data_IF_790213934921
#
_entry.id   IF_790213934921
#
_cell.length_a   1.000
_cell.length_b   1.000
_cell.length_c   1.000
_cell.angle_alpha   90.00
_cell.angle_beta   90.00
_cell.angle_gamma   90.00
#
_symmetry.space_group_name_H-M   'P 1'
#
loop_
_entity.id
_entity.type
_entity.pdbx_description
1 polymer ?
2 water ?
#
# COMPACT_ATOMS: atom_id res chain seq x y z
N UNK A 12 -16.31 5.05 -20.24
CA UNK A 12 -15.03 4.45 -19.80
C UNK A 12 -14.96 4.32 -18.27
N UNK A 13 -14.38 3.23 -17.73
CA UNK A 13 -14.17 3.06 -16.28
C UNK A 13 -12.90 3.75 -15.75
N UNK A 14 -12.96 4.04 -14.45
CA UNK A 14 -11.86 4.74 -13.75
C UNK A 14 -11.77 4.29 -12.30
N UNK A 15 -10.59 4.37 -11.70
CA UNK A 15 -10.34 4.12 -10.30
C UNK A 15 -10.88 5.24 -9.41
N UNK A 16 -10.87 6.50 -9.90
CA UNK A 16 -10.89 7.69 -9.05
C UNK A 16 -12.16 8.49 -9.32
N UNK A 17 -13.01 8.61 -8.29
CA UNK A 17 -14.32 9.23 -8.37
C UNK A 17 -14.54 10.15 -7.16
N UNK A 18 -15.27 11.24 -7.37
CA UNK A 18 -15.77 12.09 -6.28
C UNK A 18 -17.29 12.00 -6.26
N UNK A 19 -17.90 12.30 -5.10
CA UNK A 19 -19.35 12.28 -5.03
C UNK A 19 -19.89 13.22 -3.96
N UNK A 20 -21.18 13.55 -4.16
CA UNK A 20 -22.00 14.30 -3.23
C UNK A 20 -23.33 13.57 -3.08
N UNK A 21 -23.82 13.51 -1.84
CA UNK A 21 -25.16 13.04 -1.56
C UNK A 21 -25.82 14.06 -0.64
N UNK A 22 -26.92 14.68 -1.10
CA UNK A 22 -27.62 15.72 -0.34
C UNK A 22 -28.64 15.09 0.59
N UNK A 23 -28.70 15.54 1.85
CA UNK A 23 -29.71 15.10 2.81
C UNK A 23 -29.64 13.59 2.95
N UNK A 24 -28.48 13.00 3.34
CA UNK A 24 -28.40 11.55 3.51
C UNK A 24 -29.32 11.11 4.65
N UNK A 25 -30.04 10.00 4.45
CA UNK A 25 -30.72 9.32 5.54
C UNK A 25 -29.70 8.58 6.40
N UNK A 26 -30.16 8.22 7.62
CA UNK A 26 -29.47 7.29 8.51
C UNK A 26 -28.99 6.05 7.73
N UNK A 27 -29.87 5.44 6.94
CA UNK A 27 -29.58 4.20 6.22
C UNK A 27 -28.57 4.41 5.11
N UNK A 28 -28.62 5.56 4.42
CA UNK A 28 -27.66 5.87 3.38
C UNK A 28 -26.25 6.06 3.97
N UNK A 29 -26.15 6.72 5.12
CA UNK A 29 -24.88 6.83 5.83
C UNK A 29 -24.32 5.44 6.20
N UNK A 30 -25.18 4.55 6.70
CA UNK A 30 -24.79 3.23 7.18
C UNK A 30 -24.33 2.34 6.02
N UNK A 31 -25.03 2.43 4.88
CA UNK A 31 -24.64 1.77 3.65
C UNK A 31 -23.19 2.12 3.28
N UNK A 32 -22.90 3.42 3.22
CA UNK A 32 -21.58 3.88 2.79
C UNK A 32 -20.52 3.48 3.81
N UNK A 33 -20.83 3.55 5.11
CA UNK A 33 -19.90 3.13 6.19
C UNK A 33 -19.71 1.60 6.22
N UNK A 34 -20.66 0.83 5.68
CA UNK A 34 -20.54 -0.62 5.64
C UNK A 34 -19.86 -1.16 4.38
N UNK A 35 -19.47 -0.29 3.45
CA UNK A 35 -18.75 -0.75 2.28
C UNK A 35 -17.48 -1.50 2.68
N UNK A 36 -17.23 -2.70 2.11
CA UNK A 36 -16.00 -3.45 2.43
C UNK A 36 -14.76 -2.62 2.10
N UNK A 37 -13.84 -2.48 3.09
CA UNK A 37 -12.65 -1.65 2.94
C UNK A 37 -11.64 -2.25 1.95
N UNK A 38 -11.85 -3.50 1.54
CA UNK A 38 -11.10 -4.14 0.46
C UNK A 38 -11.39 -3.52 -0.90
N UNK A 39 -12.45 -2.72 -1.06
CA UNK A 39 -12.74 -2.12 -2.35
C UNK A 39 -11.73 -1.01 -2.73
N UNK A 40 -11.03 -0.41 -1.75
CA UNK A 40 -10.42 0.89 -1.99
C UNK A 40 -8.94 0.93 -1.65
N UNK A 41 -8.15 1.53 -2.55
CA UNK A 41 -6.84 2.05 -2.20
C UNK A 41 -6.98 3.19 -1.19
N UNK A 42 -7.99 4.06 -1.40
CA UNK A 42 -8.30 5.13 -0.48
C UNK A 42 -9.76 5.54 -0.67
N UNK A 43 -10.36 5.91 0.45
CA UNK A 43 -11.77 6.25 0.54
C UNK A 43 -11.92 7.20 1.71
N UNK A 44 -12.52 8.35 1.44
CA UNK A 44 -12.79 9.35 2.51
C UNK A 44 -14.17 9.95 2.24
N UNK A 45 -15.05 9.90 3.23
CA UNK A 45 -16.37 10.55 3.10
C UNK A 45 -16.54 11.47 4.29
N UNK A 46 -16.78 12.74 4.03
CA UNK A 46 -17.06 13.67 5.12
C UNK A 46 -18.51 14.11 5.17
N UNK A 47 -18.97 14.51 6.35
CA UNK A 47 -20.33 14.98 6.54
C UNK A 47 -20.29 16.49 6.73
N UNK A 48 -21.04 17.23 5.91
CA UNK A 48 -20.93 18.67 5.80
C UNK A 48 -22.32 19.30 5.92
N UNK A 49 -22.35 20.64 5.98
CA UNK A 49 -23.58 21.42 5.99
C UNK A 49 -24.38 21.22 7.28
N UNK A 50 -23.69 21.15 8.42
CA UNK A 50 -24.29 21.00 9.74
C UNK A 50 -25.07 22.26 10.11
N UNK A 51 -24.52 23.45 9.80
CA UNK A 51 -25.07 24.76 10.19
C UNK A 51 -26.40 25.02 9.50
N UNK A 52 -27.30 25.73 10.22
CA UNK A 52 -28.73 25.74 9.94
C UNK A 52 -29.09 26.43 8.62
N UNK A 53 -28.21 27.29 8.08
CA UNK A 53 -28.41 27.90 6.78
C UNK A 53 -28.51 26.90 5.61
N UNK A 54 -27.63 25.89 5.64
CA UNK A 54 -27.47 25.06 4.41
C UNK A 54 -27.92 23.60 4.42
N UNK A 55 -27.69 22.97 3.27
CA UNK A 55 -28.10 21.60 3.04
C UNK A 55 -27.07 20.61 3.64
N UNK A 56 -27.46 19.72 4.60
CA UNK A 56 -26.57 18.65 5.07
C UNK A 56 -26.23 17.69 3.92
N UNK A 57 -24.97 17.27 3.87
CA UNK A 57 -24.54 16.41 2.73
C UNK A 57 -23.23 15.65 2.97
N UNK A 58 -23.04 14.56 2.25
CA UNK A 58 -21.80 13.81 2.25
C UNK A 58 -20.93 14.34 1.13
N UNK A 59 -19.62 14.51 1.38
CA UNK A 59 -18.66 14.94 0.37
C UNK A 59 -17.57 13.87 0.33
N UNK A 60 -17.39 13.16 -0.78
CA UNK A 60 -16.60 11.95 -0.73
C UNK A 60 -15.62 11.81 -1.88
N UNK A 61 -14.59 10.97 -1.66
CA UNK A 61 -13.62 10.63 -2.69
C UNK A 61 -13.28 9.15 -2.54
N UNK A 62 -13.29 8.44 -3.68
CA UNK A 62 -12.99 7.02 -3.72
C UNK A 62 -11.94 6.81 -4.80
N UNK A 63 -10.85 6.15 -4.41
CA UNK A 63 -9.86 5.60 -5.30
C UNK A 63 -9.94 4.07 -5.14
N UNK A 64 -10.64 3.41 -6.07
CA UNK A 64 -10.86 1.97 -6.02
C UNK A 64 -9.60 1.24 -6.43
N UNK A 65 -9.40 0.04 -5.87
CA UNK A 65 -8.33 -0.86 -6.27
C UNK A 65 -8.36 -1.12 -7.77
N UNK A 66 -9.53 -1.40 -8.37
CA UNK A 66 -9.62 -1.60 -9.81
C UNK A 66 -10.64 -0.62 -10.42
N UNK A 67 -10.52 -0.44 -11.74
CA UNK A 67 -11.35 0.52 -12.45
C UNK A 67 -12.82 0.09 -12.38
N UNK A 68 -13.71 1.07 -12.24
CA UNK A 68 -15.13 0.87 -12.02
C UNK A 68 -15.86 1.73 -13.05
N UNK A 69 -16.95 1.19 -13.62
CA UNK A 69 -17.88 1.98 -14.42
C UNK A 69 -18.69 2.86 -13.50
N UNK A 70 -19.30 3.92 -14.08
CA UNK A 70 -20.23 4.82 -13.39
C UNK A 70 -21.32 4.03 -12.66
N UNK A 71 -21.90 3.06 -13.37
CA UNK A 71 -22.97 2.21 -12.87
C UNK A 71 -22.49 1.42 -11.64
N UNK A 72 -21.32 0.77 -11.70
CA UNK A 72 -20.74 0.09 -10.54
C UNK A 72 -20.56 1.02 -9.33
N UNK A 73 -20.19 2.29 -9.55
CA UNK A 73 -19.96 3.22 -8.46
C UNK A 73 -21.29 3.56 -7.78
N UNK A 74 -22.34 3.78 -8.59
CA UNK A 74 -23.71 3.95 -8.11
C UNK A 74 -24.16 2.77 -7.24
N UNK A 75 -23.82 1.54 -7.67
CA UNK A 75 -24.11 0.33 -6.90
C UNK A 75 -23.49 0.38 -5.51
N UNK A 76 -22.18 0.72 -5.42
CA UNK A 76 -21.49 0.77 -4.13
C UNK A 76 -22.00 1.92 -3.27
N UNK A 77 -22.08 3.13 -3.82
CA UNK A 77 -22.53 4.30 -3.07
C UNK A 77 -24.06 4.33 -3.16
N UNK A 78 -24.68 5.48 -2.98
CA UNK A 78 -26.08 5.64 -3.37
C UNK A 78 -26.31 5.73 -4.88
N UNK A 79 -27.52 5.28 -5.30
CA UNK A 79 -28.15 5.73 -6.53
C UNK A 79 -28.42 7.24 -6.52
N UNK A 80 -28.72 7.83 -5.37
CA UNK A 80 -29.01 9.28 -5.28
C UNK A 80 -27.71 10.11 -5.36
N UNK A 81 -26.53 9.52 -5.11
CA UNK A 81 -25.27 10.22 -5.16
C UNK A 81 -25.07 10.87 -6.55
N UNK A 82 -24.52 12.08 -6.51
CA UNK A 82 -24.03 12.74 -7.73
C UNK A 82 -22.57 12.30 -7.77
N UNK A 83 -22.10 11.79 -8.87
CA UNK A 83 -20.81 11.15 -9.00
C UNK A 83 -20.14 11.74 -10.25
N UNK A 84 -18.85 12.02 -10.13
CA UNK A 84 -18.06 12.54 -11.27
C UNK A 84 -16.62 12.02 -11.09
N UNK A 85 -15.93 11.91 -12.21
CA UNK A 85 -14.52 11.46 -12.19
C UNK A 85 -13.70 12.45 -11.39
N UNK A 86 -12.70 11.94 -10.70
CA UNK A 86 -11.86 12.81 -9.87
C UNK A 86 -10.79 13.51 -10.69
N UNK A 87 -10.56 14.76 -10.26
CA UNK A 87 -9.48 15.61 -10.82
C UNK A 87 -8.66 16.05 -9.61
N UNK A 88 -7.37 16.34 -9.79
CA UNK A 88 -6.51 16.67 -8.65
C UNK A 88 -5.90 15.43 -8.01
N UNK A 89 -4.97 15.60 -7.08
CA UNK A 89 -4.34 14.49 -6.36
C UNK A 89 -5.28 13.89 -5.29
N UNK A 90 -4.95 12.67 -4.80
CA UNK A 90 -5.65 12.05 -3.69
C UNK A 90 -5.57 12.96 -2.44
N UNK A 91 -4.41 13.59 -2.24
CA UNK A 91 -4.14 14.46 -1.11
C UNK A 91 -5.06 15.69 -1.11
N UNK A 92 -5.19 16.36 -2.28
CA UNK A 92 -6.05 17.52 -2.39
C UNK A 92 -7.50 17.11 -2.15
N UNK A 93 -7.91 15.91 -2.63
CA UNK A 93 -9.25 15.40 -2.36
C UNK A 93 -9.45 15.04 -0.88
N UNK A 94 -8.41 14.54 -0.20
CA UNK A 94 -8.48 14.26 1.23
C UNK A 94 -8.75 15.56 2.00
N UNK A 95 -7.98 16.61 1.72
CA UNK A 95 -8.15 17.89 2.39
C UNK A 95 -9.54 18.50 2.13
N UNK A 96 -10.01 18.42 0.89
CA UNK A 96 -11.32 18.94 0.53
C UNK A 96 -12.41 18.19 1.30
N UNK A 97 -12.34 16.85 1.31
CA UNK A 97 -13.38 16.08 1.96
C UNK A 97 -13.28 16.13 3.49
N UNK A 98 -12.18 16.61 4.11
CA UNK A 98 -12.08 16.67 5.57
C UNK A 98 -12.14 18.08 6.16
N UNK A 99 -12.46 19.10 5.34
CA UNK A 99 -12.34 20.50 5.76
C UNK A 99 -13.36 20.95 6.82
N UNK A 100 -14.48 20.22 7.05
CA UNK A 100 -15.43 20.51 8.13
C UNK A 100 -15.24 19.57 9.33
N UNK A 101 -14.20 18.73 9.35
CA UNK A 101 -13.75 18.03 10.56
C UNK A 101 -14.68 16.92 11.08
N UNK A 102 -15.47 16.27 10.22
CA UNK A 102 -16.45 15.27 10.66
C UNK A 102 -16.49 14.11 9.67
N UNK A 103 -15.60 13.12 9.82
CA UNK A 103 -15.54 12.01 8.86
C UNK A 103 -16.56 10.91 9.19
N UNK A 104 -17.30 10.48 8.18
CA UNK A 104 -18.12 9.28 8.23
C UNK A 104 -17.24 8.02 8.16
N UNK A 105 -16.26 8.04 7.24
CA UNK A 105 -15.40 6.89 7.01
C UNK A 105 -14.13 7.41 6.33
N UNK A 106 -13.00 6.83 6.69
CA UNK A 106 -11.77 6.95 5.93
C UNK A 106 -10.98 5.65 6.06
N UNK A 107 -10.53 5.02 4.97
CA UNK A 107 -9.91 3.73 5.18
C UNK A 107 -8.88 3.59 4.06
N UNK A 108 -7.66 3.13 4.20
CA UNK A 108 -6.84 3.29 2.97
C UNK A 108 -5.74 4.38 3.20
N UNK A 109 -4.97 4.70 2.15
CA UNK A 109 -3.98 5.78 2.17
C UNK A 109 -3.96 6.46 0.80
N UNK A 110 -3.87 7.80 0.71
CA UNK A 110 -3.85 8.49 -0.59
C UNK A 110 -2.72 7.98 -1.47
N UNK A 111 -2.96 7.94 -2.77
CA UNK A 111 -1.90 7.55 -3.73
C UNK A 111 -1.05 8.77 -4.08
N UNK A 112 0.23 8.72 -3.78
CA UNK A 112 1.16 9.83 -4.09
C UNK A 112 1.87 9.49 -5.40
N UNK A 113 1.76 10.38 -6.38
CA UNK A 113 2.33 10.12 -7.73
C UNK A 113 3.82 10.44 -7.73
N UNK A 114 4.56 9.92 -6.74
CA UNK A 114 5.98 10.27 -6.59
C UNK A 114 6.04 11.58 -5.82
N UNK A 115 5.33 12.61 -6.32
CA UNK A 115 5.25 13.91 -5.62
C UNK A 115 6.62 14.25 -5.02
N UNK A 116 6.74 14.18 -3.69
CA UNK A 116 8.01 14.40 -2.95
C UNK A 116 7.90 13.60 -1.65
N UNK A 117 9.02 13.16 -1.06
CA UNK A 117 8.88 12.29 0.13
C UNK A 117 9.76 12.70 1.31
N UNK A 118 10.98 13.21 1.09
CA UNK A 118 11.94 13.47 2.21
C UNK A 118 12.32 12.14 2.86
N UNK A 119 11.61 11.05 2.53
CA UNK A 119 11.89 9.71 3.04
C UNK A 119 12.94 9.11 2.11
N UNK A 120 13.94 8.40 2.65
CA UNK A 120 15.01 7.85 1.82
C UNK A 120 14.45 6.85 0.80
N UNK A 121 15.04 6.84 -0.42
CA UNK A 121 14.73 5.86 -1.46
C UNK A 121 15.78 4.73 -1.50
N UNK A 122 16.75 4.74 -0.58
CA UNK A 122 17.80 3.75 -0.53
C UNK A 122 17.42 2.62 0.43
N UNK A 123 17.33 1.38 -0.08
CA UNK A 123 17.07 0.20 0.71
C UNK A 123 17.98 0.11 1.93
N UNK A 124 19.27 0.41 1.74
CA UNK A 124 20.27 0.32 2.79
C UNK A 124 20.07 1.33 3.93
N UNK A 125 19.22 2.39 3.78
CA UNK A 125 18.89 3.27 4.91
C UNK A 125 17.81 2.72 5.84
N UNK A 126 17.10 1.65 5.44
CA UNK A 126 16.12 0.98 6.28
C UNK A 126 16.84 -0.14 7.04
N UNK A 127 16.96 0.05 8.35
CA UNK A 127 17.76 -0.82 9.20
C UNK A 127 16.83 -1.92 9.74
N UNK A 128 17.25 -3.21 9.62
CA UNK A 128 16.51 -4.36 10.16
C UNK A 128 16.45 -4.39 11.69
N UNK A 129 17.27 -3.56 12.37
CA UNK A 129 17.15 -3.30 13.80
C UNK A 129 16.08 -2.26 14.13
N UNK A 130 15.37 -1.70 13.13
CA UNK A 130 14.39 -0.65 13.35
C UNK A 130 13.04 -1.21 12.88
N UNK A 131 12.16 -1.67 13.80
CA UNK A 131 10.84 -2.17 13.44
C UNK A 131 9.96 -1.17 12.70
N UNK A 132 9.97 0.09 13.14
CA UNK A 132 9.20 1.13 12.46
C UNK A 132 9.68 1.27 11.01
N UNK A 133 11.00 1.38 10.82
CA UNK A 133 11.63 1.45 9.51
C UNK A 133 11.30 0.23 8.64
N UNK A 134 11.25 -0.96 9.27
CA UNK A 134 10.90 -2.19 8.56
C UNK A 134 9.41 -2.18 8.17
N UNK A 135 8.54 -1.62 9.02
CA UNK A 135 7.15 -1.49 8.65
C UNK A 135 7.05 -0.59 7.42
N UNK A 136 7.78 0.52 7.39
CA UNK A 136 7.73 1.43 6.25
C UNK A 136 8.34 0.80 5.00
N UNK A 137 9.44 0.05 5.17
CA UNK A 137 10.04 -0.65 4.05
C UNK A 137 9.02 -1.65 3.47
N UNK A 138 8.36 -2.40 4.32
CA UNK A 138 7.49 -3.50 3.83
C UNK A 138 6.12 -2.98 3.39
N UNK A 139 6.01 -1.88 2.63
CA UNK A 139 4.67 -1.44 2.12
C UNK A 139 4.73 -0.62 0.82
N UNK A 140 3.60 -0.36 0.16
CA UNK A 140 3.54 0.45 -1.09
C UNK A 140 4.26 1.79 -0.91
N UNK A 141 4.83 2.36 -1.98
CA UNK A 141 5.46 3.68 -1.91
C UNK A 141 4.44 4.70 -1.38
N UNK A 142 3.18 4.59 -1.79
CA UNK A 142 2.11 5.50 -1.30
C UNK A 142 1.75 5.19 0.16
N UNK A 143 1.67 3.94 0.56
CA UNK A 143 1.38 3.58 1.97
C UNK A 143 2.56 4.02 2.86
N UNK A 144 3.79 3.83 2.40
CA UNK A 144 5.01 4.23 3.17
C UNK A 144 5.02 5.73 3.48
N UNK A 145 4.78 6.54 2.46
CA UNK A 145 4.79 8.02 2.62
C UNK A 145 3.71 8.43 3.61
N UNK A 146 2.53 7.83 3.47
CA UNK A 146 1.43 8.16 4.37
C UNK A 146 1.69 7.66 5.81
N UNK A 147 2.18 6.40 5.97
CA UNK A 147 2.44 5.86 7.31
C UNK A 147 3.60 6.54 8.01
N UNK A 148 4.58 7.09 7.28
CA UNK A 148 5.72 7.76 7.91
C UNK A 148 5.27 9.02 8.68
N UNK A 149 4.04 9.50 8.45
CA UNK A 149 3.45 10.62 9.15
C UNK A 149 2.24 10.21 9.99
N UNK A 150 2.00 8.90 10.16
CA UNK A 150 0.78 8.43 10.79
C UNK A 150 0.95 8.51 12.31
N UNK A 151 -0.05 9.13 12.93
CA UNK A 151 -0.16 9.33 14.37
C UNK A 151 -0.06 8.00 15.15
N UNK A 152 -0.75 6.96 14.67
CA UNK A 152 -0.80 5.67 15.36
C UNK A 152 0.53 4.90 15.20
N UNK A 153 1.17 4.97 14.03
CA UNK A 153 2.50 4.39 13.92
C UNK A 153 3.47 5.16 14.82
N UNK A 154 3.24 6.47 15.01
CA UNK A 154 4.03 7.28 15.93
C UNK A 154 3.86 6.86 17.39
N UNK A 155 2.63 6.52 17.80
CA UNK A 155 2.44 5.93 19.14
C UNK A 155 3.26 4.65 19.27
N UNK A 156 3.21 3.76 18.28
CA UNK A 156 3.92 2.50 18.32
C UNK A 156 5.43 2.73 18.39
N UNK A 157 5.94 3.67 17.59
CA UNK A 157 7.34 4.06 17.70
C UNK A 157 7.69 4.49 19.14
N UNK A 158 6.84 5.31 19.76
CA UNK A 158 7.09 5.83 21.11
C UNK A 158 7.15 4.71 22.15
N UNK A 159 6.29 3.70 22.07
CA UNK A 159 6.32 2.58 23.02
C UNK A 159 7.57 1.75 22.85
N UNK A 160 7.98 1.47 21.60
CA UNK A 160 9.21 0.74 21.33
C UNK A 160 10.43 1.49 21.89
N UNK A 161 10.50 2.82 21.72
CA UNK A 161 11.64 3.61 22.21
C UNK A 161 11.70 3.64 23.73
N UNK A 162 10.54 3.73 24.39
CA UNK A 162 10.41 3.61 25.83
C UNK A 162 11.09 2.34 26.35
N UNK A 163 10.73 1.19 25.79
CA UNK A 163 11.24 -0.10 26.24
C UNK A 163 12.71 -0.26 25.84
N UNK A 164 13.07 0.16 24.63
CA UNK A 164 14.44 -0.11 24.12
C UNK A 164 15.29 1.15 24.10
N UNK A 165 15.12 2.02 25.09
CA UNK A 165 15.98 3.22 25.22
C UNK A 165 16.61 3.19 26.58
N UNK B 12 4.43 -4.13 -25.79
CA UNK B 12 3.48 -3.67 -24.73
C UNK B 12 4.15 -3.61 -23.35
N UNK B 13 4.01 -2.51 -22.56
CA UNK B 13 4.53 -2.45 -21.20
C UNK B 13 3.70 -3.17 -20.13
N UNK B 14 4.37 -3.64 -19.09
CA UNK B 14 3.64 -4.22 -17.93
C UNK B 14 4.33 -3.86 -16.63
N UNK B 15 3.63 -4.07 -15.52
CA UNK B 15 4.21 -3.75 -14.21
C UNK B 15 4.90 -4.96 -13.60
N UNK B 16 4.56 -6.16 -14.05
CA UNK B 16 5.06 -7.39 -13.39
C UNK B 16 6.07 -8.14 -14.25
N UNK B 17 7.29 -8.24 -13.75
CA UNK B 17 8.39 -8.89 -14.49
C UNK B 17 9.23 -9.80 -13.61
N UNK B 18 9.64 -10.95 -14.12
CA UNK B 18 10.59 -11.84 -13.48
C UNK B 18 11.93 -11.75 -14.19
N UNK B 19 13.02 -12.07 -13.50
CA UNK B 19 14.32 -12.01 -14.14
C UNK B 19 15.34 -12.93 -13.49
N UNK B 20 16.36 -13.24 -14.28
CA UNK B 20 17.53 -14.01 -13.89
C UNK B 20 18.78 -13.25 -14.35
N UNK B 21 19.83 -13.29 -13.54
CA UNK B 21 21.13 -12.78 -13.92
C UNK B 21 22.15 -13.83 -13.49
N UNK B 22 22.91 -14.39 -14.43
CA UNK B 22 23.88 -15.44 -14.13
C UNK B 22 25.23 -14.81 -13.77
N UNK B 23 25.88 -15.29 -12.69
CA UNK B 23 27.21 -14.88 -12.29
C UNK B 23 27.23 -13.36 -12.11
N UNK B 24 26.40 -12.77 -11.23
CA UNK B 24 26.41 -11.31 -11.05
C UNK B 24 27.76 -10.88 -10.47
N UNK B 25 28.31 -9.78 -10.98
CA UNK B 25 29.42 -9.09 -10.33
C UNK B 25 28.94 -8.36 -9.05
N UNK B 26 29.90 -8.01 -8.19
CA UNK B 26 29.74 -7.10 -7.08
C UNK B 26 28.95 -5.86 -7.50
N UNK B 27 29.35 -5.21 -8.62
CA UNK B 27 28.72 -3.98 -9.08
C UNK B 27 27.30 -4.21 -9.60
N UNK B 28 27.02 -5.35 -10.23
CA UNK B 28 25.67 -5.67 -10.67
C UNK B 28 24.73 -5.91 -9.48
N UNK B 29 25.22 -6.56 -8.42
CA UNK B 29 24.47 -6.70 -7.18
C UNK B 29 24.16 -5.33 -6.58
N UNK B 30 25.14 -4.42 -6.59
CA UNK B 30 25.01 -3.10 -5.97
C UNK B 30 24.03 -2.22 -6.74
N UNK B 31 24.06 -2.30 -8.06
CA UNK B 31 23.12 -1.62 -8.94
C UNK B 31 21.69 -2.00 -8.57
N UNK B 32 21.41 -3.31 -8.47
CA UNK B 32 20.06 -3.79 -8.18
C UNK B 32 19.66 -3.37 -6.77
N UNK B 33 20.57 -3.47 -5.80
CA UNK B 33 20.30 -3.09 -4.39
C UNK B 33 20.13 -1.59 -4.25
N UNK B 34 20.71 -0.79 -5.14
CA UNK B 34 20.60 0.65 -5.08
C UNK B 34 19.41 1.21 -5.86
N UNK B 35 18.60 0.38 -6.51
CA UNK B 35 17.43 0.88 -7.21
C UNK B 35 16.53 1.61 -6.21
N UNK B 36 16.07 2.85 -6.51
CA UNK B 36 15.18 3.58 -5.59
C UNK B 36 13.93 2.73 -5.33
N UNK B 37 13.59 2.56 -4.03
CA UNK B 37 12.51 1.67 -3.61
C UNK B 37 11.14 2.26 -3.96
N UNK B 38 11.11 3.55 -4.36
CA UNK B 38 9.92 4.21 -4.89
C UNK B 38 9.51 3.63 -6.24
N UNK B 39 10.36 2.88 -6.93
CA UNK B 39 9.97 2.27 -8.21
C UNK B 39 8.92 1.16 -8.06
N UNK B 40 8.75 0.55 -6.88
CA UNK B 40 8.10 -0.76 -6.83
C UNK B 40 6.97 -0.81 -5.83
N UNK B 41 5.85 -1.40 -6.25
CA UNK B 41 4.87 -1.93 -5.30
C UNK B 41 5.46 -3.10 -4.53
N UNK B 42 6.22 -3.97 -5.22
CA UNK B 42 6.95 -5.06 -4.61
C UNK B 42 8.16 -5.44 -5.46
N UNK B 43 9.22 -5.87 -4.80
CA UNK B 43 10.48 -6.21 -5.41
C UNK B 43 11.19 -7.21 -4.50
N UNK B 44 11.61 -8.33 -5.06
CA UNK B 44 12.37 -9.36 -4.30
C UNK B 44 13.44 -9.93 -5.22
N UNK B 45 14.67 -9.93 -4.75
CA UNK B 45 15.78 -10.55 -5.53
C UNK B 45 16.48 -11.53 -4.60
N UNK B 46 16.48 -12.81 -4.97
CA UNK B 46 17.21 -13.81 -4.21
C UNK B 46 18.51 -14.21 -4.87
N UNK B 47 19.50 -14.59 -4.09
CA UNK B 47 20.80 -15.06 -4.57
C UNK B 47 20.82 -16.57 -4.48
N UNK B 48 21.08 -17.26 -5.60
CA UNK B 48 20.94 -18.71 -5.70
C UNK B 48 22.22 -19.33 -6.26
N UNK B 49 22.31 -20.66 -6.12
CA UNK B 49 23.40 -21.45 -6.68
C UNK B 49 24.76 -21.16 -6.06
N UNK B 50 24.84 -21.07 -4.74
CA UNK B 50 26.14 -20.85 -4.09
C UNK B 50 26.97 -22.14 -4.15
N UNK B 51 26.30 -23.30 -4.05
CA UNK B 51 26.94 -24.65 -4.11
C UNK B 51 27.80 -24.82 -5.36
N UNK B 52 28.91 -25.55 -5.27
CA UNK B 52 29.84 -25.59 -6.39
C UNK B 52 29.31 -26.40 -7.58
N UNK B 53 28.29 -27.25 -7.39
CA UNK B 53 27.59 -27.90 -8.50
C UNK B 53 26.99 -26.94 -9.53
N UNK B 54 26.46 -25.81 -9.07
CA UNK B 54 25.63 -25.00 -10.00
C UNK B 54 26.08 -23.57 -10.30
N UNK B 55 25.32 -22.95 -11.20
CA UNK B 55 25.57 -21.58 -11.64
C UNK B 55 25.11 -20.57 -10.58
N UNK B 56 25.97 -19.69 -10.01
CA UNK B 56 25.50 -18.61 -9.13
C UNK B 56 24.63 -17.62 -9.92
N UNK B 57 23.49 -17.25 -9.34
CA UNK B 57 22.54 -16.37 -10.08
C UNK B 57 21.53 -15.63 -9.20
N UNK B 58 21.09 -14.46 -9.66
CA UNK B 58 20.03 -13.72 -9.00
C UNK B 58 18.72 -14.22 -9.59
N UNK B 59 17.68 -14.37 -8.74
CA UNK B 59 16.35 -14.78 -9.15
C UNK B 59 15.42 -13.71 -8.58
N UNK B 60 14.68 -13.00 -9.46
CA UNK B 60 13.99 -11.82 -8.99
C UNK B 60 12.59 -11.66 -9.55
N UNK B 61 11.82 -10.82 -8.85
CA UNK B 61 10.47 -10.46 -9.24
C UNK B 61 10.27 -8.99 -8.89
N UNK B 62 9.80 -8.23 -9.88
CA UNK B 62 9.50 -6.81 -9.74
C UNK B 62 8.06 -6.59 -10.16
N UNK B 63 7.31 -5.97 -9.25
CA UNK B 63 6.01 -5.39 -9.54
C UNK B 63 6.15 -3.87 -9.41
N UNK B 64 6.30 -3.19 -10.55
CA UNK B 64 6.51 -1.75 -10.58
C UNK B 64 5.21 -1.02 -10.31
N UNK B 65 5.33 0.16 -9.71
CA UNK B 65 4.20 1.06 -9.51
C UNK B 65 3.48 1.32 -10.84
N UNK B 66 4.21 1.66 -11.91
CA UNK B 66 3.58 1.87 -13.21
C UNK B 66 4.20 0.94 -14.26
N UNK B 67 3.45 0.76 -15.35
CA UNK B 67 3.86 -0.13 -16.42
C UNK B 67 5.20 0.34 -17.01
N UNK B 68 6.05 -0.64 -17.32
CA UNK B 68 7.39 -0.39 -17.85
C UNK B 68 7.53 -1.18 -19.14
N UNK B 69 8.18 -0.60 -20.16
CA UNK B 69 8.62 -1.36 -21.33
C UNK B 69 9.75 -2.31 -20.94
N UNK B 70 9.94 -3.37 -21.75
CA UNK B 70 11.07 -4.28 -21.68
C UNK B 70 12.40 -3.53 -21.57
N UNK B 71 12.58 -2.53 -22.44
CA UNK B 71 13.80 -1.71 -22.46
C UNK B 71 14.03 -1.01 -21.13
N UNK B 72 12.99 -0.36 -20.57
CA UNK B 72 13.08 0.28 -19.27
C UNK B 72 13.53 -0.71 -18.19
N UNK B 73 13.03 -1.95 -18.24
CA UNK B 73 13.34 -2.93 -17.20
C UNK B 73 14.81 -3.35 -17.30
N UNK B 74 15.30 -3.56 -18.52
CA UNK B 74 16.72 -3.81 -18.81
C UNK B 74 17.61 -2.73 -18.22
N UNK B 75 17.17 -1.48 -18.36
CA UNK B 75 17.97 -0.33 -17.86
C UNK B 75 18.07 -0.39 -16.34
N UNK B 76 16.94 -0.59 -15.68
CA UNK B 76 16.92 -0.65 -14.19
C UNK B 76 17.69 -1.85 -13.66
N UNK B 77 17.48 -3.05 -14.20
CA UNK B 77 18.06 -4.24 -13.60
C UNK B 77 19.46 -4.57 -14.15
N UNK B 78 19.71 -4.16 -15.37
CA UNK B 78 21.01 -4.38 -15.99
C UNK B 78 20.85 -5.17 -17.27
N UNK B 79 21.73 -4.87 -18.23
CA UNK B 79 21.63 -5.32 -19.61
C UNK B 79 21.79 -6.84 -19.72
N UNK B 80 22.52 -7.45 -18.80
CA UNK B 80 22.76 -8.92 -18.85
C UNK B 80 21.61 -9.71 -18.23
N UNK B 81 20.65 -9.06 -17.56
CA UNK B 81 19.49 -9.77 -17.02
C UNK B 81 18.65 -10.39 -18.13
N UNK B 82 18.20 -11.64 -17.92
CA UNK B 82 17.18 -12.29 -18.71
C UNK B 82 15.83 -12.02 -18.06
N UNK B 83 14.90 -11.44 -18.82
CA UNK B 83 13.72 -10.76 -18.32
C UNK B 83 12.51 -11.31 -19.07
N UNK B 84 11.46 -11.62 -18.34
CA UNK B 84 10.22 -12.16 -18.95
C UNK B 84 9.01 -11.61 -18.21
N UNK B 85 7.86 -11.55 -18.88
CA UNK B 85 6.61 -11.16 -18.21
C UNK B 85 6.31 -12.19 -17.11
N UNK B 86 5.97 -11.69 -15.93
CA UNK B 86 5.74 -12.58 -14.78
C UNK B 86 4.42 -13.32 -14.88
N UNK B 87 4.45 -14.57 -14.45
CA UNK B 87 3.21 -15.37 -14.40
C UNK B 87 2.92 -15.67 -12.94
N UNK B 88 1.63 -15.84 -12.62
CA UNK B 88 1.28 -16.22 -11.24
C UNK B 88 1.06 -15.05 -10.31
N UNK B 89 0.88 -15.34 -9.03
CA UNK B 89 0.61 -14.28 -8.03
C UNK B 89 1.90 -13.70 -7.48
N UNK B 90 1.83 -12.48 -6.95
CA UNK B 90 2.99 -11.87 -6.30
C UNK B 90 3.53 -12.82 -5.20
N UNK B 91 2.61 -13.47 -4.48
CA UNK B 91 2.91 -14.38 -3.38
C UNK B 91 3.69 -15.60 -3.89
N UNK B 92 3.24 -16.22 -4.98
CA UNK B 92 3.93 -17.36 -5.55
C UNK B 92 5.33 -16.96 -6.02
N UNK B 93 5.48 -15.75 -6.56
CA UNK B 93 6.80 -15.23 -6.97
C UNK B 93 7.68 -14.91 -5.78
N UNK B 94 7.09 -14.45 -4.66
CA UNK B 94 7.81 -14.23 -3.42
C UNK B 94 8.45 -15.55 -2.94
N UNK B 95 7.62 -16.61 -2.88
CA UNK B 95 8.08 -17.91 -2.42
C UNK B 95 9.18 -18.47 -3.31
N UNK B 96 8.98 -18.39 -4.63
CA UNK B 96 9.96 -18.85 -5.59
C UNK B 96 11.30 -18.12 -5.42
N UNK B 97 11.27 -16.79 -5.34
CA UNK B 97 12.52 -16.03 -5.24
C UNK B 97 13.13 -16.11 -3.86
N UNK B 98 12.45 -16.61 -2.80
CA UNK B 98 13.06 -16.71 -1.46
C UNK B 98 13.41 -18.13 -1.02
N UNK B 99 13.26 -19.13 -1.89
CA UNK B 99 13.37 -20.54 -1.49
C UNK B 99 14.79 -21.01 -1.09
N UNK B 100 15.86 -20.29 -1.47
CA UNK B 100 17.22 -20.57 -1.00
C UNK B 100 17.69 -19.67 0.15
N UNK B 101 16.79 -18.86 0.76
CA UNK B 101 17.06 -18.21 2.02
C UNK B 101 18.11 -17.08 2.02
N UNK B 102 18.42 -16.43 0.89
CA UNK B 102 19.44 -15.40 0.84
C UNK B 102 18.99 -14.19 0.00
N UNK B 103 18.32 -13.19 0.60
CA UNK B 103 17.80 -12.06 -0.16
C UNK B 103 18.85 -10.97 -0.36
N UNK B 104 19.00 -10.50 -1.59
CA UNK B 104 19.77 -9.29 -1.90
C UNK B 104 18.97 -8.04 -1.52
N UNK B 105 17.67 -8.01 -1.84
CA UNK B 105 16.82 -6.85 -1.58
C UNK B 105 15.39 -7.36 -1.52
N UNK B 106 14.58 -6.78 -0.63
CA UNK B 106 13.12 -7.02 -0.58
C UNK B 106 12.51 -5.73 -0.03
N UNK B 107 11.68 -5.12 -0.86
CA UNK B 107 10.99 -3.85 -0.50
C UNK B 107 9.54 -3.94 -0.97
N UNK B 108 8.65 -3.27 -0.25
CA UNK B 108 7.24 -3.27 -0.62
C UNK B 108 6.46 -4.44 -0.07
N UNK B 109 5.33 -4.73 -0.69
CA UNK B 109 4.43 -5.79 -0.21
C UNK B 109 3.71 -6.40 -1.39
N UNK B 110 3.60 -7.75 -1.49
CA UNK B 110 2.98 -8.37 -2.67
C UNK B 110 1.55 -7.85 -2.87
N UNK B 111 1.19 -7.72 -4.13
CA UNK B 111 -0.21 -7.36 -4.47
C UNK B 111 -1.07 -8.61 -4.27
N UNK B 112 -2.25 -8.46 -3.68
CA UNK B 112 -3.13 -9.57 -3.29
C UNK B 112 -4.42 -9.47 -4.08
N UNK B 113 -4.56 -10.31 -5.10
CA UNK B 113 -5.52 -10.12 -6.19
C UNK B 113 -6.83 -10.78 -5.74
N UNK B 114 -6.75 -12.08 -5.42
CA UNK B 114 -7.79 -12.80 -4.72
C UNK B 114 -7.63 -12.65 -3.21
N UNK B 115 -8.41 -11.78 -2.58
CA UNK B 115 -8.19 -11.43 -1.14
C UNK B 115 -8.68 -12.45 -0.11
N UNK B 116 -8.20 -13.71 -0.14
CA UNK B 116 -8.45 -14.70 0.89
C UNK B 116 -7.70 -14.27 2.15
N UNK B 117 -8.20 -13.19 2.76
CA UNK B 117 -7.72 -12.66 4.04
C UNK B 117 -8.56 -13.23 5.18
N UNK B 118 -7.96 -13.25 6.38
CA UNK B 118 -8.63 -13.54 7.64
C UNK B 118 -9.11 -12.25 8.31
N UNK B 119 -8.96 -11.12 7.61
CA UNK B 119 -8.95 -9.80 8.21
C UNK B 119 -10.29 -9.14 7.87
N UNK B 120 -10.94 -8.52 8.87
CA UNK B 120 -12.26 -7.94 8.68
C UNK B 120 -12.26 -6.89 7.55
N UNK B 121 -13.35 -6.83 6.79
CA UNK B 121 -13.57 -5.82 5.76
C UNK B 121 -14.51 -4.71 6.25
N UNK B 122 -14.92 -4.76 7.53
CA UNK B 122 -15.84 -3.80 8.12
C UNK B 122 -15.07 -2.67 8.82
N UNK B 123 -15.28 -1.42 8.37
CA UNK B 123 -14.65 -0.25 8.96
C UNK B 123 -14.83 -0.19 10.48
N UNK B 124 -16.05 -0.52 10.95
CA UNK B 124 -16.38 -0.46 12.37
C UNK B 124 -15.68 -1.53 13.21
N UNK B 125 -15.01 -2.55 12.64
CA UNK B 125 -14.16 -3.46 13.41
C UNK B 125 -12.77 -2.91 13.70
N UNK B 126 -12.35 -1.81 13.04
CA UNK B 126 -11.07 -1.17 13.32
C UNK B 126 -11.30 -0.08 14.36
N UNK B 127 -10.79 -0.32 15.57
CA UNK B 127 -11.05 0.53 16.72
C UNK B 127 -9.94 1.56 16.76
N UNK B 128 -10.33 2.84 16.94
CA UNK B 128 -9.41 3.98 17.00
C UNK B 128 -8.59 3.98 18.30
N UNK B 129 -8.96 3.14 19.28
CA UNK B 129 -8.13 2.82 20.46
C UNK B 129 -7.09 1.72 20.20
N UNK B 130 -7.00 1.18 18.97
CA UNK B 130 -6.06 0.13 18.64
C UNK B 130 -5.09 0.68 17.60
N UNK B 131 -3.87 1.13 17.99
CA UNK B 131 -2.88 1.65 17.04
C UNK B 131 -2.46 0.67 15.94
N UNK B 132 -2.29 -0.60 16.28
CA UNK B 132 -1.98 -1.62 15.29
C UNK B 132 -3.11 -1.69 14.27
N UNK B 133 -4.35 -1.83 14.75
CA UNK B 133 -5.53 -1.86 13.89
C UNK B 133 -5.66 -0.60 13.03
N UNK B 134 -5.34 0.57 13.59
CA UNK B 134 -5.35 1.82 12.84
C UNK B 134 -4.24 1.86 11.78
N UNK B 135 -3.06 1.30 12.10
CA UNK B 135 -2.01 1.19 11.08
C UNK B 135 -2.55 0.34 9.92
N UNK B 136 -3.21 -0.78 10.23
CA UNK B 136 -3.73 -1.65 9.18
C UNK B 136 -4.87 -0.98 8.39
N UNK B 137 -5.75 -0.25 9.10
CA UNK B 137 -6.81 0.51 8.43
C UNK B 137 -6.20 1.52 7.48
N UNK B 138 -5.10 2.21 7.84
CA UNK B 138 -4.59 3.36 7.12
C UNK B 138 -3.55 2.95 6.08
N UNK B 139 -3.76 1.82 5.39
CA UNK B 139 -2.97 1.48 4.20
C UNK B 139 -3.86 0.66 3.25
N UNK B 140 -3.41 0.50 2.01
CA UNK B 140 -4.17 -0.19 0.95
C UNK B 140 -4.44 -1.67 1.26
N UNK B 141 -5.40 -2.32 0.58
CA UNK B 141 -5.77 -3.72 0.86
C UNK B 141 -4.59 -4.69 0.79
N UNK B 142 -3.74 -4.57 -0.23
CA UNK B 142 -2.53 -5.41 -0.32
C UNK B 142 -1.57 -5.17 0.85
N UNK B 143 -1.31 -3.92 1.20
CA UNK B 143 -0.32 -3.67 2.28
C UNK B 143 -0.90 -4.12 3.62
N UNK B 144 -2.17 -3.87 3.83
CA UNK B 144 -2.84 -4.28 5.10
C UNK B 144 -2.73 -5.78 5.30
N UNK B 145 -3.05 -6.55 4.27
CA UNK B 145 -3.02 -7.99 4.33
C UNK B 145 -1.59 -8.50 4.62
N UNK B 146 -0.57 -7.91 3.98
CA UNK B 146 0.83 -8.26 4.23
C UNK B 146 1.29 -7.81 5.63
N UNK B 147 0.96 -6.56 6.05
CA UNK B 147 1.38 -6.06 7.35
C UNK B 147 0.71 -6.80 8.52
N UNK B 148 -0.51 -7.31 8.33
CA UNK B 148 -1.19 -8.06 9.38
C UNK B 148 -0.43 -9.32 9.81
N UNK B 149 0.54 -9.77 8.99
CA UNK B 149 1.40 -10.91 9.26
C UNK B 149 2.87 -10.52 9.40
N UNK B 150 3.18 -9.21 9.45
CA UNK B 150 4.55 -8.75 9.45
C UNK B 150 5.14 -8.87 10.86
N UNK B 151 6.31 -9.49 10.92
CA UNK B 151 7.09 -9.74 12.12
C UNK B 151 7.38 -8.44 12.89
N UNK B 152 7.79 -7.38 12.18
CA UNK B 152 8.18 -6.13 12.78
C UNK B 152 6.97 -5.37 13.32
N UNK B 153 5.83 -5.38 12.61
CA UNK B 153 4.62 -4.81 13.19
C UNK B 153 4.20 -5.61 14.41
N UNK B 154 4.45 -6.94 14.41
CA UNK B 154 4.21 -7.82 15.55
C UNK B 154 5.05 -7.45 16.77
N UNK B 155 6.33 -7.12 16.56
CA UNK B 155 7.14 -6.59 17.65
C UNK B 155 6.50 -5.35 18.24
N UNK B 156 6.12 -4.39 17.37
CA UNK B 156 5.54 -3.14 17.83
C UNK B 156 4.25 -3.42 18.62
N UNK B 157 3.38 -4.30 18.12
CA UNK B 157 2.20 -4.71 18.85
C UNK B 157 2.58 -5.21 20.26
N UNK B 158 3.60 -6.07 20.36
CA UNK B 158 4.00 -6.66 21.65
C UNK B 158 4.48 -5.60 22.66
N UNK B 159 5.23 -4.58 22.21
CA UNK B 159 5.66 -3.50 23.08
C UNK B 159 4.48 -2.68 23.57
N UNK B 160 3.53 -2.35 22.68
CA UNK B 160 2.32 -1.62 23.06
C UNK B 160 1.53 -2.39 24.12
N UNK B 161 1.36 -3.71 23.95
CA UNK B 161 0.61 -4.55 24.89
C UNK B 161 1.27 -4.59 26.27
N UNK B 162 2.61 -4.73 26.28
CA UNK B 162 3.42 -4.68 27.48
C UNK B 162 3.12 -3.41 28.30
N UNK B 163 3.19 -2.24 27.66
CA UNK B 163 2.99 -0.97 28.41
C UNK B 163 1.51 -0.74 28.73
N UNK B 164 0.60 -1.06 27.81
CA UNK B 164 -0.86 -0.86 28.01
C UNK B 164 -1.46 -2.24 28.24
N UNK B 165 -1.34 -2.77 29.46
CA UNK B 165 -1.70 -4.17 29.71
C UNK B 165 -2.45 -4.44 31.03
#
# INVERSE_FOLDING_TARGET
MPSKKNGRSGPQPHKRWVFTLNNPSEDERKKIRDLPISLFDYFIVGEEGNEEGRTPHLQGFANFVKKQTFNKVKWYLGARCHIEKAKGTDQQNKEYCSKEGNLLIECGAPRSQGQRSDLSTAYSDYQQSDPVGMVLLNCCPSCRSSLSEDYFLGILEECYRTIHGGRGPVRHPFPPMPLEHHHHHH
MPSKKNGRSGPQPHKRWVFTLNNPSEDERKKIRDLPISLFDYFIVGEEGNEEGRTPHLQGFANFVKKQTFNKVKWYLGARCHIEKAKGTDQQNKEYCSKEGNLLIECGAPRSQGQRSDLSTAYSDYQQSDPVGMVLLNCCPSCRSSLSEDYFLGILEECYRTIHGGRGPVRHPFPPMPLEHHHHHH
#
